data_IF_613630458149
#
_entry.id   IF_613630458149
#
_cell.length_a   1.000
_cell.length_b   1.000
_cell.length_c   1.000
_cell.angle_alpha   90.00
_cell.angle_beta   90.00
_cell.angle_gamma   90.00
#
_symmetry.space_group_name_H-M   'P 1'
#
loop_
_entity.id
_entity.type
_entity.pdbx_description
1 polymer ?
#
# COMPACT_ATOMS: atom_id res chain seq x y z
N UNK A 1 -18.44 -11.53 26.17
CA UNK A 1 -17.30 -11.61 24.79
C UNK A 1 -17.41 -12.84 24.94
N UNK A 2 -19.21 -13.71 24.40
CA UNK A 2 -19.34 -14.61 23.94
C UNK A 2 -19.03 -15.19 22.55
N UNK A 3 -19.35 -14.33 21.65
CA UNK A 3 -19.08 -14.17 20.37
C UNK A 3 -17.57 -14.09 20.09
N UNK A 4 -17.39 -14.72 19.02
CA UNK A 4 -16.05 -16.06 18.39
C UNK A 4 -15.76 -14.87 17.27
N UNK A 5 -15.08 -14.12 17.09
CA UNK A 5 -14.38 -13.74 16.13
C UNK A 5 -13.18 -14.28 15.50
N UNK A 6 -12.43 -14.30 14.54
CA UNK A 6 -11.36 -15.02 13.78
C UNK A 6 -10.06 -15.40 14.64
N UNK A 7 -9.78 -14.57 15.63
CA UNK A 7 -8.82 -14.78 16.17
C UNK A 7 -8.75 -15.55 17.15
N UNK A 8 -10.31 -15.61 17.77
CA UNK A 8 -10.93 -16.95 18.62
C UNK A 8 -10.49 -18.11 18.49
N UNK A 9 -10.66 -18.94 17.43
CA UNK A 9 -10.99 -19.86 16.65
C UNK A 9 -9.88 -20.55 16.71
N UNK A 10 -9.33 -21.70 17.98
CA UNK A 10 -7.97 -22.55 18.29
C UNK A 10 -7.77 -23.29 17.08
N UNK A 11 -6.26 -22.38 16.96
CA UNK A 11 -5.55 -22.88 15.75
C UNK A 11 -5.16 -24.30 15.96
N UNK A 12 -5.17 -24.78 14.27
CA UNK A 12 -4.52 -26.10 13.90
C UNK A 12 -3.12 -26.42 14.56
N UNK A 13 -2.65 -27.49 15.19
CA UNK A 13 -1.73 -28.20 15.60
C UNK A 13 -0.20 -27.70 14.74
N UNK A 14 -0.24 -27.91 13.58
CA UNK A 14 0.53 -27.33 13.03
C UNK A 14 0.67 -26.18 11.60
N UNK A 15 -0.49 -25.26 12.65
CA UNK A 15 -0.51 -23.68 11.91
C UNK A 15 0.77 -23.20 11.81
N UNK A 16 0.73 -22.31 10.49
CA UNK A 16 1.93 -21.13 10.94
C UNK A 16 1.55 -19.83 10.40
N UNK A 17 2.47 -18.78 10.99
CA UNK A 17 2.44 -17.69 10.63
C UNK A 17 2.69 -16.78 9.95
N UNK A 18 1.93 -15.89 9.42
CA UNK A 18 2.78 -14.80 8.72
C UNK A 18 2.92 -13.12 9.33
N UNK A 19 3.47 -12.49 8.96
CA UNK A 19 4.05 -11.54 9.09
C UNK A 19 4.01 -10.32 7.82
N UNK A 20 3.23 -9.56 7.84
CA UNK A 20 4.21 -8.94 6.53
C UNK A 20 5.45 -8.14 6.57
N UNK A 21 6.20 -8.07 5.70
CA UNK A 21 6.99 -6.86 5.42
C UNK A 21 7.05 -5.56 4.87
N UNK A 22 7.08 -4.85 5.01
CA UNK A 22 6.56 -3.24 4.68
C UNK A 22 7.27 -2.20 4.20
N UNK A 23 7.17 -1.54 2.87
CA UNK A 23 8.21 -1.06 2.41
C UNK A 23 8.01 0.10 3.72
N UNK A 24 9.51 1.20 3.65
CA UNK A 24 10.03 2.13 3.99
C UNK A 24 10.15 3.15 3.34
N UNK A 25 9.88 3.35 2.15
CA UNK A 25 10.29 4.12 1.14
C UNK A 25 9.22 4.73 0.27
N UNK A 26 9.14 5.72 0.26
CA UNK A 26 7.35 6.42 -0.68
C UNK A 26 8.05 5.87 -2.11
N UNK A 27 8.55 5.52 -2.46
CA UNK A 27 8.89 5.06 -3.99
C UNK A 27 10.04 4.82 -4.37
N UNK A 28 10.15 3.64 -4.49
CA UNK A 28 11.79 2.86 -4.61
C UNK A 28 11.86 1.66 -5.32
N UNK A 29 12.64 1.40 -6.14
CA UNK A 29 13.10 -0.15 -7.00
C UNK A 29 13.44 -0.80 -5.29
N UNK A 30 12.69 -2.02 -5.08
CA UNK A 30 13.10 -2.90 -4.67
C UNK A 30 14.28 -4.13 -5.18
N UNK A 31 15.21 -4.43 -4.74
CA UNK A 31 16.71 -4.72 -4.97
C UNK A 31 16.64 -6.37 -3.99
N UNK A 32 16.50 -6.18 -2.91
CA UNK A 32 16.46 -7.69 -1.91
C UNK A 32 15.96 -7.41 -0.85
N UNK A 33 15.43 -8.74 -0.17
CA UNK A 33 15.10 -8.74 0.99
C UNK A 33 16.16 -8.92 1.50
N UNK A 34 16.33 -8.83 3.11
CA UNK A 34 17.41 -9.72 3.54
C UNK A 34 16.79 -9.56 5.27
N UNK A 35 17.52 -9.86 6.20
CA UNK A 35 17.46 -10.24 7.68
C UNK A 35 18.42 -10.03 8.34
N UNK A 36 18.34 -8.71 9.50
CA UNK A 36 19.70 -8.52 10.34
C UNK A 36 19.55 -10.06 11.28
N UNK A 37 20.97 -10.41 11.48
CA UNK A 37 21.02 -12.00 12.17
C UNK A 37 20.50 -11.88 13.31
N UNK A 38 19.67 -12.67 13.37
CA UNK A 38 19.00 -13.26 15.41
C UNK A 38 18.20 -13.98 15.33
N UNK A 39 18.09 -14.60 16.64
CA UNK A 39 17.33 -15.85 16.81
C UNK A 39 15.62 -15.60 15.97
N UNK A 40 15.46 -14.50 15.57
CA UNK A 40 13.76 -14.74 14.73
C UNK A 40 13.72 -15.12 13.46
N UNK A 41 15.40 -14.65 12.95
CA UNK A 41 15.98 -14.69 11.60
C UNK A 41 16.13 -15.88 11.47
N UNK A 42 16.60 -16.81 12.03
CA UNK A 42 17.17 -18.19 12.09
C UNK A 42 15.41 -19.17 12.29
N UNK A 43 14.81 -18.51 13.54
CA UNK A 43 12.97 -19.10 12.70
C UNK A 43 12.02 -18.81 12.28
N UNK A 44 12.43 -18.37 10.73
CA UNK A 44 11.88 -18.01 9.63
C UNK A 44 12.08 -18.95 8.59
N UNK A 45 10.67 -19.76 8.53
CA UNK A 45 10.59 -21.07 7.42
C UNK A 45 10.65 -20.22 6.26
N UNK A 46 9.88 -19.81 5.95
CA UNK A 46 10.20 -18.86 4.26
C UNK A 46 9.59 -18.01 3.82
N UNK A 47 10.10 -16.54 3.12
CA UNK A 47 9.20 -15.70 2.64
C UNK A 47 8.53 -15.71 1.19
N UNK A 48 7.22 -14.88 1.57
CA UNK A 48 6.74 -14.90 0.59
C UNK A 48 6.54 -13.76 -0.54
N UNK A 49 6.90 -13.67 -1.74
CA UNK A 49 6.90 -12.54 -2.03
C UNK A 49 5.83 -12.60 -3.74
N UNK A 50 5.96 -11.22 -4.59
CA UNK A 50 5.58 -11.12 -5.64
C UNK A 50 6.18 -12.38 -6.55
N UNK A 51 7.23 -13.13 -6.43
CA UNK A 51 8.08 -14.23 -7.22
C UNK A 51 7.15 -15.50 -6.91
N UNK A 52 6.74 -15.71 -5.75
CA UNK A 52 6.12 -16.92 -5.33
C UNK A 52 4.73 -17.19 -5.79
N UNK A 53 4.06 -16.12 -6.49
CA UNK A 53 2.78 -16.14 -7.55
C UNK A 53 2.72 -17.34 -8.28
N UNK A 54 1.98 -18.19 -8.21
CA UNK A 54 2.25 -20.01 -9.30
C UNK A 54 1.48 -18.79 -10.26
N UNK A 55 2.25 -19.82 -11.50
CA UNK A 55 1.81 -19.83 -13.04
C UNK A 55 0.46 -19.52 -13.34
N UNK A 56 0.16 -18.56 -13.98
CA UNK A 56 -1.46 -18.14 -14.26
C UNK A 56 -1.75 -17.67 -12.93
N UNK A 57 -1.49 -17.37 -11.62
CA UNK A 57 -1.44 -16.27 -10.68
C UNK A 57 -1.54 -14.41 -11.03
N UNK A 58 -1.90 -13.93 -10.48
CA UNK A 58 -1.57 -12.54 -11.00
C UNK A 58 -1.45 -11.56 -9.37
N UNK A 59 -0.76 -11.06 -9.29
CA UNK A 59 -0.30 -9.91 -7.89
C UNK A 59 -1.02 -8.79 -7.76
N UNK A 60 -2.52 -9.10 -7.22
CA UNK A 60 -3.47 -8.35 -6.82
C UNK A 60 -4.18 -8.82 -5.43
N UNK A 61 -3.42 -7.51 -4.67
CA UNK A 61 -4.22 -7.51 -3.24
C UNK A 61 -5.60 -6.82 -3.40
N UNK A 62 -5.94 -5.54 -3.96
CA UNK A 62 -7.13 -5.22 -3.96
C UNK A 62 -7.77 -5.25 -5.41
N UNK A 63 -9.05 -5.30 -5.95
CA UNK A 63 -9.24 -4.58 -7.43
C UNK A 63 -10.98 -3.86 -7.22
N UNK A 64 -10.60 -3.03 -7.92
CA UNK A 64 -11.81 -1.42 -8.41
C UNK A 64 -12.16 -2.16 -9.29
N UNK A 65 -14.17 -2.09 -9.38
CA UNK A 65 -14.07 -1.49 -11.22
C UNK A 65 -13.57 -0.36 -11.20
N UNK A 66 -13.21 -0.32 -12.08
CA UNK A 66 -12.83 1.28 -13.09
C UNK A 66 -12.01 2.10 -12.84
N UNK A 67 -11.38 1.01 -10.97
CA UNK A 67 -10.30 2.28 -10.72
C UNK A 67 -9.01 1.43 -10.62
N UNK A 68 -8.99 0.03 -11.22
CA UNK A 68 -8.03 -0.82 -11.65
C UNK A 68 -7.62 -1.99 -10.38
N UNK A 69 -6.39 -2.60 -10.45
CA UNK A 69 -6.09 -3.50 -9.56
C UNK A 69 -4.69 -2.89 -8.52
N UNK A 70 -4.83 -2.91 -7.13
CA UNK A 70 -3.65 -2.96 -6.19
C UNK A 70 -2.86 -3.72 -6.13
N UNK A 71 -1.70 -4.10 -6.33
CA UNK A 71 -0.72 -5.00 -5.87
C UNK A 71 -0.88 -5.73 -4.62
N UNK A 72 -0.44 -6.91 -4.84
CA UNK A 72 -0.51 -7.76 -3.45
C UNK A 72 0.70 -7.30 -2.92
N UNK A 73 2.10 -6.78 -3.30
CA UNK A 73 3.09 -6.94 -3.11
C UNK A 73 3.62 -6.14 -4.10
N UNK A 74 4.82 -5.28 -3.31
CA UNK A 74 5.47 -3.87 -4.17
C UNK A 74 6.48 -4.91 -4.98
N UNK A 75 6.53 -5.07 -6.20
CA UNK A 75 7.54 -5.66 -6.91
C UNK A 75 7.43 -4.50 -8.59
N UNK A 76 8.35 -4.70 -9.38
CA UNK A 76 9.78 -4.53 -8.77
C UNK A 76 10.00 -2.90 -8.30
N UNK A 77 8.74 -2.23 -7.85
CA UNK A 77 8.93 -0.81 -7.66
C UNK A 77 7.72 -0.64 -6.38
N UNK A 78 8.41 -0.53 -4.84
CA UNK A 78 7.57 0.54 -3.87
C UNK A 78 6.90 1.55 -4.56
N UNK A 79 5.73 1.76 -3.98
CA UNK A 79 5.11 2.84 -4.40
C UNK A 79 4.47 3.60 -3.54
N UNK A 80 4.25 3.50 -2.15
CA UNK A 80 4.41 4.03 -1.09
C UNK A 80 4.73 3.22 0.39
N UNK A 81 5.13 4.55 1.47
CA UNK A 81 5.61 3.77 2.69
C UNK A 81 4.67 2.82 3.19
N UNK A 82 4.63 1.63 3.82
CA UNK A 82 3.75 0.71 4.44
C UNK A 82 3.30 -0.17 3.33
N UNK A 83 3.66 -0.59 1.94
CA UNK A 83 3.29 -1.71 1.15
C UNK A 83 3.83 -2.53 1.42
N UNK A 84 3.16 -3.85 0.99
CA UNK A 84 3.58 -5.38 1.46
C UNK A 84 4.61 -5.20 0.28
N UNK A 85 5.39 -5.60 0.65
CA UNK A 85 6.51 -6.61 -0.16
C UNK A 85 7.04 -8.02 -0.20
N UNK A 86 6.50 -8.13 0.92
CA UNK A 86 6.70 -9.71 1.12
C UNK A 86 5.74 -10.45 2.63
N UNK A 87 5.78 -11.81 2.70
CA UNK A 87 5.37 -12.32 3.89
C UNK A 87 6.29 -13.25 5.21
N UNK A 88 6.54 -12.79 6.29
CA UNK A 88 7.51 -13.88 6.54
C UNK A 88 6.72 -14.81 6.94
N UNK A 89 6.62 -16.31 6.82
CA UNK A 89 6.68 -17.55 7.69
C UNK A 89 7.27 -17.98 8.70
N UNK A 90 6.42 -17.95 10.10
CA UNK A 90 7.37 -18.88 10.96
C UNK A 90 6.34 -19.75 11.38
N UNK A 91 6.90 -20.55 12.50
CA UNK A 91 5.93 -21.84 13.60
C UNK A 91 5.17 -20.65 14.50
N UNK A 92 5.76 -19.80 14.99
CA UNK A 92 5.11 -18.88 15.92
C UNK A 92 4.50 -17.10 15.33
N UNK A 93 3.32 -17.02 15.79
CA UNK A 93 3.16 -15.27 15.23
C UNK A 93 4.31 -13.98 15.89
N UNK A 94 5.06 -14.44 16.83
CA UNK A 94 5.88 -13.83 17.61
C UNK A 94 7.10 -14.23 17.13
N UNK A 95 7.53 -15.10 16.11
CA UNK A 95 8.80 -15.03 15.83
C UNK A 95 8.30 -14.53 14.12
N UNK A 96 7.35 -14.58 13.62
CA UNK A 96 7.17 -13.91 12.23
C UNK A 96 7.00 -12.34 12.14
N UNK A 97 6.97 -12.06 13.44
CA UNK A 97 6.29 -10.82 13.59
C UNK A 97 7.79 -10.17 13.72
N UNK A 98 8.57 -10.83 14.60
CA UNK A 98 9.87 -10.57 15.14
C UNK A 98 10.66 -10.07 14.10
N UNK A 99 10.85 -11.34 13.07
CA UNK A 99 11.57 -11.55 11.97
C UNK A 99 11.06 -10.27 10.95
N UNK A 100 9.59 -10.19 10.65
CA UNK A 100 9.11 -8.95 9.74
C UNK A 100 10.05 -7.59 10.26
N UNK A 101 9.79 -7.28 11.35
CA UNK A 101 10.48 -5.94 11.71
C UNK A 101 12.12 -6.23 11.76
N UNK A 102 12.20 -7.08 11.73
CA UNK A 102 13.70 -7.33 11.18
C UNK A 102 14.42 -6.97 9.93
N UNK A 103 13.39 -7.47 8.98
CA UNK A 103 13.69 -7.39 7.96
C UNK A 103 14.58 -6.04 7.10
N UNK A 104 15.71 -6.30 6.23
CA UNK A 104 16.18 -5.01 5.53
C UNK A 104 15.96 -5.08 4.13
N UNK A 105 14.75 -4.44 3.68
CA UNK A 105 14.82 -4.06 2.06
C UNK A 105 15.94 -3.38 1.54
N UNK A 106 16.86 -3.86 0.48
CA UNK A 106 17.28 -3.09 -0.19
C UNK A 106 16.98 -2.16 -1.63
N UNK A 107 17.25 -1.10 -1.18
CA UNK A 107 16.23 0.23 -2.39
C UNK A 107 17.54 0.79 -3.04
N UNK A 108 16.94 1.25 -4.58
CA UNK A 108 17.26 2.09 -5.40
C UNK A 108 16.49 3.44 -5.64
N UNK A 109 16.54 4.15 -5.85
CA UNK A 109 15.84 5.65 -6.36
C UNK A 109 16.51 5.68 -7.36
N UNK A 110 17.46 5.42 -8.33
CA UNK A 110 18.02 5.25 -9.60
C UNK A 110 16.65 5.63 -10.43
N UNK A 111 17.02 6.53 -11.56
CA UNK A 111 15.79 6.92 -12.45
C UNK A 111 14.39 6.46 -11.95
N UNK A 112 14.11 6.65 -10.97
CA UNK A 112 13.00 7.15 -10.91
C UNK A 112 12.38 8.71 -10.35
N UNK A 113 11.36 9.15 -10.84
CA UNK A 113 11.26 10.06 -10.61
C UNK A 113 10.93 10.03 -9.07
N UNK A 114 11.11 11.22 -8.27
CA UNK A 114 10.31 11.63 -6.85
C UNK A 114 8.98 11.34 -6.49
N UNK A 115 9.08 11.25 -5.10
CA UNK A 115 7.94 10.57 -5.00
C UNK A 115 6.55 12.11 -4.66
N UNK A 116 5.53 12.07 -5.56
CA UNK A 116 4.42 13.04 -5.37
C UNK A 116 3.77 13.01 -3.84
N UNK A 117 4.25 13.98 -3.20
CA UNK A 117 3.69 13.68 -1.43
C UNK A 117 2.56 14.63 -0.99
N UNK A 118 2.72 15.53 -1.88
CA UNK A 118 1.48 16.82 -1.52
C UNK A 118 0.63 16.62 -2.82
N UNK A 119 -0.60 17.59 -2.29
CA UNK A 119 -1.74 17.77 -3.79
C UNK A 119 -1.24 18.86 -4.77
N UNK A 120 0.10 20.20 -4.19
CA UNK A 120 0.08 20.72 -4.94
C UNK A 120 1.59 19.93 -6.33
N UNK A 121 2.54 19.18 -5.68
CA UNK A 121 2.99 18.32 -6.39
C UNK A 121 1.86 17.49 -7.37
N UNK A 122 0.86 16.94 -6.76
CA UNK A 122 0.30 16.40 -7.63
C UNK A 122 -0.82 17.12 -8.71
N UNK A 123 -0.46 18.08 -8.57
CA UNK A 123 -1.32 19.00 -9.33
C UNK A 123 -0.22 19.53 -10.57
N UNK A 124 1.06 19.79 -10.12
CA UNK A 124 2.17 19.82 -11.18
C UNK A 124 2.59 19.00 -12.11
N UNK A 125 2.07 17.56 -10.92
CA UNK A 125 2.32 16.42 -12.24
C UNK A 125 1.29 16.06 -13.07
N UNK A 126 0.39 16.60 -12.97
CA UNK A 126 -0.73 16.42 -13.72
C UNK A 126 -1.09 14.69 -12.94
N UNK A 127 -0.59 14.20 -11.68
CA UNK A 127 -1.03 12.90 -11.05
C UNK A 127 -2.17 12.99 -10.56
N UNK A 128 -3.40 12.38 -11.72
CA UNK A 128 -5.02 12.09 -10.71
C UNK A 128 -5.41 10.78 -10.96
N UNK A 129 -6.41 9.85 -10.14
CA UNK A 129 -6.90 9.17 -10.42
C UNK A 129 -8.06 9.49 -11.75
N UNK A 130 -8.52 8.96 -12.33
CA UNK A 130 -9.92 9.07 -13.66
C UNK A 130 -10.85 9.38 -12.62
N UNK A 131 -11.73 10.53 -12.73
CA UNK A 131 -13.05 10.81 -11.90
C UNK A 131 -14.03 10.15 -13.25
N UNK A 132 -14.69 9.20 -12.40
CA UNK A 132 -16.11 8.33 -13.07
C UNK A 132 -16.78 9.08 -13.41
N UNK A 133 -17.56 9.12 -14.53
CA UNK A 133 -18.85 10.05 -14.03
C UNK A 133 -19.92 10.69 -13.90
N UNK A 134 -20.04 9.43 -13.26
CA UNK A 134 -21.03 9.42 -12.06
C UNK A 134 -20.87 10.54 -10.67
N UNK A 135 -19.60 10.34 -10.22
CA UNK A 135 -18.89 10.74 -9.30
C UNK A 135 -18.89 12.71 -9.27
N UNK A 136 -19.18 12.63 -10.91
CA UNK A 136 -18.07 14.25 -11.51
C UNK A 136 -19.20 15.01 -10.74
N UNK A 137 -18.69 16.32 -10.21
CA UNK A 137 -19.85 17.27 -9.94
C UNK A 137 -20.82 17.87 -10.78
N UNK A 138 -21.89 18.16 -10.76
CA UNK A 138 -22.57 18.52 -11.74
C UNK A 138 -23.00 20.16 -11.19
N UNK A 139 -22.57 21.41 -11.99
CA UNK A 139 -22.72 22.68 -12.14
C UNK A 139 -24.46 22.65 -11.40
N UNK A 140 -24.84 23.46 -10.15
CA UNK A 140 -26.01 23.99 -10.29
C UNK A 140 -26.09 25.44 -10.40
N UNK A 141 -27.26 25.56 -10.87
CA UNK A 141 -28.01 27.74 -11.10
C UNK A 141 -26.02 28.22 -11.75
N UNK A 142 -26.52 29.76 -12.01
CA UNK A 142 -25.12 29.81 -12.58
C UNK A 142 -24.37 30.98 -11.83
N UNK A 143 -22.90 30.35 -11.27
CA UNK A 143 -22.05 30.87 -10.77
C UNK A 143 -21.71 32.43 -11.13
N UNK A 144 -21.91 32.61 -11.95
CA UNK A 144 -21.10 33.94 -12.92
C UNK A 144 -22.30 34.95 -12.48
N UNK A 145 -23.30 34.40 -12.78
CA UNK A 145 -24.76 35.57 -12.16
C UNK A 145 -24.91 35.77 -10.33
N UNK A 146 -24.86 34.19 -10.21
CA UNK A 146 -25.17 34.56 -8.75
C UNK A 146 -23.86 35.14 -7.77
N UNK A 147 -22.79 35.77 -8.38
CA UNK A 147 -21.31 35.93 -7.97
C UNK A 147 -21.38 37.66 -8.11
N UNK A 148 -21.80 37.78 -9.58
CA UNK A 148 -22.43 39.51 -10.12
C UNK A 148 -23.39 39.92 -9.03
N UNK A 149 -24.56 39.14 -8.68
CA UNK A 149 -25.87 39.97 -7.55
C UNK A 149 -25.31 40.18 -6.10
N UNK A 150 -24.32 39.34 -5.73
CA UNK A 150 -23.75 39.48 -4.23
C UNK A 150 -23.02 40.61 -3.97
N UNK A 151 -23.98 40.78 -2.65
CA UNK A 151 -23.48 41.99 -1.91
C UNK A 151 -22.00 42.44 -1.45
N UNK A 152 -22.01 41.19 -1.01
CA UNK A 152 -20.30 40.90 -0.56
C UNK A 152 -19.87 39.46 -1.28
N UNK A 153 -18.32 39.96 -1.26
CA UNK A 153 -17.59 39.08 -2.28
C UNK A 153 -16.42 38.60 -2.16
N UNK A 154 -15.77 37.48 -1.96
CA UNK A 154 -14.93 37.38 -1.72
C UNK A 154 -14.29 36.92 -2.91
N UNK A 155 -13.28 38.07 -3.00
CA UNK A 155 -12.29 37.92 -4.39
C UNK A 155 -11.26 36.72 -4.93
N UNK A 156 -10.66 36.53 -3.84
CA UNK A 156 -9.67 35.42 -3.65
C UNK A 156 -10.19 34.54 -2.35
N UNK A 157 -9.16 33.13 -2.13
CA UNK A 157 -9.58 32.24 -0.75
C UNK A 157 -8.89 31.15 -0.84
N UNK A 158 -8.14 30.82 -0.60
CA UNK A 158 -7.35 29.32 -0.63
C UNK A 158 -8.18 28.02 0.26
#
# INVERSE_FOLDING_TARGET
GEAVYVDDIPAPKDCLYGAFIYSTHPHAHIKGVNFKSSLASQKVITVISAKDIPAGGRNVGSAFPMLGDEALFGDPVSEFAGQNIGIVIAETQKYAYMAAKQAIIEYSTENLEPPILTIEDAIQHNSYFPVLPFLAPKPVGDFDQGMSEADHKILSGE
#
